data_IF_248140859271
#
_entry.id   IF_248140859271
#
_cell.length_a   1.000
_cell.length_b   1.000
_cell.length_c   1.000
_cell.angle_alpha   90.00
_cell.angle_beta   90.00
_cell.angle_gamma   90.00
#
_symmetry.space_group_name_H-M   'P 1'
#
loop_
_entity.id
_entity.type
_entity.pdbx_description
1 polymer ?
#
# COMPACT_ATOMS: atom_id res chain seq x y z
N UNK A 1 -31.06 14.75 -3.53
CA UNK A 1 -30.05 13.68 -3.14
C UNK A 1 -29.48 13.14 -1.35
N UNK A 2 -29.75 12.14 -0.85
CA UNK A 2 -29.32 11.56 0.53
C UNK A 2 -27.58 12.09 0.77
N UNK A 3 -27.60 13.09 1.59
CA UNK A 3 -25.81 13.58 1.51
C UNK A 3 -25.45 12.28 1.94
N UNK A 4 -25.85 11.50 2.63
CA UNK A 4 -25.16 10.40 2.91
C UNK A 4 -24.50 9.29 1.96
N UNK A 5 -25.33 9.44 0.81
CA UNK A 5 -24.82 8.34 -0.77
C UNK A 5 -23.87 9.69 -1.49
N UNK A 6 -24.14 10.85 -1.59
CA UNK A 6 -22.90 11.77 -2.01
C UNK A 6 -21.80 11.25 -1.47
N UNK A 7 -21.46 11.51 -0.06
CA UNK A 7 -20.28 10.82 0.79
C UNK A 7 -20.14 9.61 0.37
N UNK A 8 -21.25 8.68 0.30
CA UNK A 8 -20.10 7.14 -0.50
C UNK A 8 -19.50 7.31 -2.24
N UNK A 9 -20.51 7.99 -2.33
CA UNK A 9 -19.95 8.33 -3.96
C UNK A 9 -18.89 8.69 -4.11
N UNK A 10 -18.79 9.65 -2.76
CA UNK A 10 -16.92 10.87 -2.88
C UNK A 10 -15.92 10.00 -2.51
N UNK A 11 -16.49 8.99 -1.44
CA UNK A 11 -15.04 8.24 -0.86
C UNK A 11 -14.68 7.48 -1.72
N UNK A 12 -15.77 6.35 -2.20
CA UNK A 12 -15.72 5.59 -3.89
C UNK A 12 -14.51 6.40 -4.42
N UNK A 13 -15.31 7.29 -5.23
CA UNK A 13 -14.14 7.78 -6.26
C UNK A 13 -12.70 8.26 -5.58
N UNK A 14 -12.62 8.31 -4.73
CA UNK A 14 -11.36 9.37 -3.86
C UNK A 14 -10.47 8.21 -3.61
N UNK A 15 -11.12 7.36 -2.97
CA UNK A 15 -10.51 5.52 -2.55
C UNK A 15 -9.76 5.04 -4.15
N UNK A 16 -10.88 5.03 -4.73
CA UNK A 16 -11.05 4.35 -5.67
C UNK A 16 -9.42 5.25 -7.04
N UNK A 17 -9.81 5.97 -7.34
CA UNK A 17 -8.38 7.09 -8.00
C UNK A 17 -7.39 7.32 -7.42
N UNK A 18 -6.91 7.21 -6.06
CA UNK A 18 -5.77 7.39 -5.21
C UNK A 18 -5.56 5.76 -4.96
N UNK A 19 -6.15 4.66 -4.98
CA UNK A 19 -5.45 3.70 -5.36
C UNK A 19 -4.59 3.56 -6.70
N UNK A 20 -5.36 3.59 -7.70
CA UNK A 20 -5.36 3.61 -8.93
C UNK A 20 -4.01 4.54 -9.45
N UNK A 21 -3.81 5.61 -8.82
CA UNK A 21 -2.57 6.49 -8.78
C UNK A 21 -1.39 6.04 -8.36
N UNK A 22 -0.99 5.07 -7.18
CA UNK A 22 -0.31 4.64 -6.72
C UNK A 22 0.26 2.93 -7.90
N UNK A 23 -0.68 2.74 -8.30
CA UNK A 23 -0.24 1.36 -8.78
C UNK A 23 0.35 1.88 -10.29
N UNK A 24 0.12 3.32 -10.94
CA UNK A 24 1.17 3.23 -11.86
C UNK A 24 2.66 3.75 -11.69
N UNK A 25 3.06 3.81 -9.96
CA UNK A 25 4.05 3.95 -9.51
C UNK A 25 4.87 2.51 -8.77
N UNK A 26 3.91 1.44 -9.16
CA UNK A 26 4.41 0.18 -8.53
C UNK A 26 5.25 -0.66 -9.69
N UNK A 27 6.60 -1.17 -8.84
CA UNK A 27 7.67 -1.36 -9.90
C UNK A 27 7.07 -3.05 -9.66
N UNK A 28 7.36 -4.02 -10.71
CA UNK A 28 7.07 -5.39 -10.69
C UNK A 28 8.32 -5.76 -10.38
N UNK A 29 8.89 -7.14 -9.66
CA UNK A 29 7.64 -8.06 -9.21
C UNK A 29 7.04 -8.00 -8.03
N UNK A 30 7.33 -6.73 -7.73
CA UNK A 30 6.68 -6.25 -6.34
C UNK A 30 5.09 -5.46 -6.40
N UNK A 31 4.43 -6.61 -6.01
CA UNK A 31 2.63 -6.32 -5.97
C UNK A 31 2.32 -5.21 -4.87
N UNK A 32 2.93 -4.97 -4.30
CA UNK A 32 2.88 -3.78 -3.01
C UNK A 32 3.82 -2.41 -3.10
N UNK A 33 2.92 -1.11 -2.78
CA UNK A 33 3.37 0.15 -3.46
C UNK A 33 3.57 0.79 -2.25
N UNK A 34 4.76 1.65 -1.88
CA UNK A 34 5.56 2.29 -0.42
C UNK A 34 4.00 2.95 0.37
N UNK A 35 3.16 3.36 -0.66
CA UNK A 35 2.22 4.50 -0.59
C UNK A 35 0.90 3.56 -0.73
N UNK A 36 0.03 3.66 0.58
CA UNK A 36 -1.39 3.75 -0.45
C UNK A 36 -2.12 4.38 0.07
N UNK A 37 -2.49 5.62 -0.62
CA UNK A 37 -3.52 6.83 0.18
C UNK A 37 -4.82 6.96 0.06
N UNK A 38 -5.24 5.72 -0.24
CA UNK A 38 -6.41 5.01 0.10
C UNK A 38 -7.10 5.18 1.63
N UNK A 39 -6.59 4.25 2.07
CA UNK A 39 -5.99 3.63 3.88
C UNK A 39 -6.19 5.18 4.23
N UNK A 40 -5.81 6.42 3.72
CA UNK A 40 -5.91 7.98 4.43
C UNK A 40 -7.30 8.21 4.11
N UNK A 41 -7.84 8.40 2.79
CA UNK A 41 -9.00 8.47 2.16
C UNK A 41 -10.10 7.80 3.26
N UNK A 42 -9.96 6.30 3.22
CA UNK A 42 -10.81 5.40 4.57
C UNK A 42 -10.86 6.31 6.01
N UNK A 43 -9.60 6.75 6.20
CA UNK A 43 -9.53 7.22 8.16
C UNK A 43 -10.68 8.48 7.86
N UNK A 44 -9.84 9.37 7.02
CA UNK A 44 -10.05 11.08 7.52
C UNK A 44 -11.62 11.15 7.41
N UNK A 45 -12.28 10.35 6.15
CA UNK A 45 -13.91 10.11 6.36
C UNK A 45 -14.33 9.29 7.26
N UNK A 46 -13.90 8.34 7.55
CA UNK A 46 -14.08 7.69 8.71
C UNK A 46 -14.26 8.96 9.51
N UNK A 47 -13.58 9.82 10.09
CA UNK A 47 -13.29 10.57 11.28
C UNK A 47 -14.12 11.53 11.51
N UNK A 48 -14.46 11.75 9.92
CA UNK A 48 -15.34 13.31 9.63
C UNK A 48 -16.93 12.43 9.76
N UNK A 49 -16.95 11.37 9.37
CA UNK A 49 -18.49 10.95 8.72
C UNK A 49 -19.02 9.83 9.57
N UNK A 50 -17.74 9.10 10.64
CA UNK A 50 -18.28 7.75 11.03
C UNK A 50 -18.88 6.55 9.87
N UNK A 51 -19.52 5.75 10.97
CA UNK A 51 -19.86 4.51 10.11
C UNK A 51 -20.62 4.79 8.67
N UNK A 52 -21.40 5.77 8.40
CA UNK A 52 -22.41 5.78 7.09
C UNK A 52 -21.30 6.10 6.20
N UNK A 53 -20.40 6.05 5.97
CA UNK A 53 -19.50 6.16 4.69
C UNK A 53 -19.05 4.72 4.35
N UNK A 54 -19.05 3.30 5.11
CA UNK A 54 -18.25 2.07 5.33
C UNK A 54 -18.71 1.61 3.87
N UNK A 55 -19.71 1.72 3.27
CA UNK A 55 -20.24 1.47 1.68
C UNK A 55 -19.40 2.04 0.77
N UNK A 56 -18.52 3.35 0.95
CA UNK A 56 -18.50 3.96 0.11
C UNK A 56 -16.63 3.29 0.14
N UNK A 57 -16.03 3.08 1.61
CA UNK A 57 -14.93 2.68 1.02
C UNK A 57 -14.90 1.11 0.91
N UNK A 58 -15.58 0.19 1.18
CA UNK A 58 -15.17 -1.07 0.58
C UNK A 58 -15.92 -0.83 -0.91
N UNK A 59 -16.77 -0.61 -1.22
CA UNK A 59 -17.03 -0.45 -3.19
C UNK A 59 -15.98 0.28 -3.80
N UNK A 60 -15.11 1.55 -3.31
CA UNK A 60 -13.69 1.90 -3.40
C UNK A 60 -12.81 0.98 -3.57
N UNK A 61 -12.57 0.10 -2.42
CA UNK A 61 -11.57 -0.85 -2.06
C UNK A 61 -11.72 -2.38 -2.84
N UNK A 62 -12.79 -2.35 -3.13
CA UNK A 62 -13.54 -3.66 -4.03
C UNK A 62 -13.00 -3.70 -5.12
N UNK A 63 -13.70 -2.35 -6.27
CA UNK A 63 -13.28 -1.89 -7.30
C UNK A 63 -11.70 -1.28 -7.65
N UNK A 64 -10.79 -1.15 -6.55
CA UNK A 64 -9.61 -1.19 -6.74
C UNK A 64 -8.95 -2.27 -7.05
N UNK A 65 -9.54 -3.30 -5.94
CA UNK A 65 -8.27 -4.44 -6.03
C UNK A 65 -9.03 -5.17 -7.59
N UNK A 66 -10.14 -5.18 -8.20
CA UNK A 66 -10.62 -5.61 -9.29
C UNK A 66 -9.83 -5.46 -9.94
N UNK A 67 -9.66 -3.92 -10.36
CA UNK A 67 -9.13 -3.14 -11.29
C UNK A 67 -7.35 -4.00 -11.29
N UNK A 68 -6.85 -3.81 -10.39
CA UNK A 68 -5.57 -4.08 -10.09
C UNK A 68 -5.49 -5.70 -10.86
N UNK A 69 -6.13 -6.34 -10.64
CA UNK A 69 -6.21 -7.69 -11.05
C UNK A 69 -6.22 -7.61 -12.49
N UNK A 70 -6.96 -7.03 -13.08
CA UNK A 70 -7.40 -6.68 -14.50
C UNK A 70 -6.11 -6.18 -15.23
N UNK A 71 -5.55 -5.14 -14.76
CA UNK A 71 -4.25 -4.04 -15.62
C UNK A 71 -2.94 -5.45 -15.41
N UNK A 72 -3.02 -6.57 -14.61
CA UNK A 72 -1.84 -7.37 -14.00
C UNK A 72 -1.97 -8.36 -15.30
N UNK A 73 -2.92 -8.53 -16.01
CA UNK A 73 -3.96 -9.48 -16.95
C UNK A 73 -4.02 -10.93 -15.93
N UNK A 74 -4.49 -10.51 -14.93
CA UNK A 74 -5.31 -11.87 -14.81
C UNK A 74 -6.96 -11.74 -14.68
N UNK A 75 -7.35 -13.15 -15.29
CA UNK A 75 -8.54 -13.28 -15.68
C UNK A 75 -9.48 -12.84 -14.18
N UNK A 76 -10.66 -12.13 -14.19
CA UNK A 76 -11.44 -11.41 -13.29
C UNK A 76 -12.85 -12.80 -13.37
N UNK A 77 -11.93 -13.78 -12.28
CA UNK A 77 -12.48 -15.08 -11.74
C UNK A 77 -13.48 -14.46 -10.48
N UNK A 78 -14.48 -15.70 -10.28
CA UNK A 78 -15.16 -15.13 -8.41
C UNK A 78 -14.37 -15.57 -7.36
N UNK A 79 -12.63 -15.91 -7.49
CA UNK A 79 -12.09 -16.39 -6.67
C UNK A 79 -11.34 -14.59 -6.10
N UNK A 80 -11.12 -13.96 -7.26
CA UNK A 80 -11.05 -12.61 -7.75
C UNK A 80 -11.59 -11.64 -6.86
N UNK A 81 -12.50 -11.55 -7.08
CA UNK A 81 -13.98 -10.81 -6.64
C UNK A 81 -13.91 -11.16 -5.39
N UNK A 82 -13.84 -12.58 -4.90
CA UNK A 82 -13.66 -12.72 -3.39
C UNK A 82 -12.72 -12.59 -2.40
N UNK A 83 -11.17 -11.93 -3.35
CA UNK A 83 -10.29 -11.45 -2.51
C UNK A 83 -10.57 -10.23 -2.49
N UNK A 84 -10.98 -9.16 -3.44
CA UNK A 84 -11.23 -7.86 -3.50
C UNK A 84 -12.18 -7.23 -2.50
N UNK A 85 -13.32 -8.24 -2.23
CA UNK A 85 -14.27 -8.15 -1.54
C UNK A 85 -13.48 -8.12 0.07
N UNK A 86 -12.85 -9.45 0.17
CA UNK A 86 -12.17 -9.41 1.64
C UNK A 86 -11.23 -8.39 1.70
N UNK A 87 -10.57 -7.85 1.05
CA UNK A 87 -9.24 -6.51 1.12
C UNK A 87 -10.83 -5.52 1.60
N UNK A 88 -11.47 -5.38 1.16
CA UNK A 88 -12.28 -4.14 1.10
C UNK A 88 -13.34 -4.16 2.86
N UNK A 89 -13.19 -5.20 3.12
CA UNK A 89 -13.70 -5.60 3.92
C UNK A 89 -12.64 -5.16 5.69
N UNK A 90 -11.80 -5.73 5.15
CA UNK A 90 -10.52 -5.24 5.56
C UNK A 90 -10.13 -3.89 6.13
N UNK A 91 -10.38 -3.02 5.39
CA UNK A 91 -9.92 -1.98 4.73
C UNK A 91 -10.92 -1.18 5.40
N UNK A 92 -12.35 -1.94 5.59
CA UNK A 92 -13.58 -1.05 6.74
C UNK A 92 -13.63 -1.39 7.62
N UNK A 93 -12.89 -2.31 8.09
CA UNK A 93 -12.59 -2.79 9.84
C UNK A 93 -11.81 -1.75 10.55
N UNK A 94 -10.18 -1.56 9.33
CA UNK A 94 -9.06 -1.55 10.13
C UNK A 94 -9.52 0.51 10.14
N UNK A 95 -10.20 1.21 8.63
CA UNK A 95 -10.42 2.30 9.23
C UNK A 95 -11.74 2.65 10.69
N UNK A 96 -12.30 1.63 10.74
CA UNK A 96 -13.08 1.44 12.00
C UNK A 96 -12.50 1.23 13.25
N UNK A 97 -11.90 0.53 13.02
CA UNK A 97 -10.66 0.11 14.42
C UNK A 97 -10.01 1.51 14.40
N UNK A 98 -9.19 2.06 13.84
CA UNK A 98 -8.46 3.36 14.41
C UNK A 98 -9.31 4.31 14.80
N UNK A 99 -11.05 4.32 14.31
CA UNK A 99 -11.73 5.62 14.96
C UNK A 99 -12.39 5.13 16.30
N UNK A 100 -12.30 3.60 16.82
CA UNK A 100 -13.06 3.26 17.74
C UNK A 100 -11.38 3.41 18.72
N UNK A 101 -10.07 2.84 18.37
CA UNK A 101 -8.81 3.52 19.50
C UNK A 101 -9.15 4.92 19.65
N UNK A 102 -9.21 5.95 18.21
CA UNK A 102 -8.66 7.42 18.68
C UNK A 102 -9.60 8.14 19.57
N UNK A 103 -11.39 7.47 19.31
CA UNK A 103 -12.58 8.17 20.23
C UNK A 103 -12.00 7.28 21.89
N UNK A 104 -11.36 6.20 21.74
CA UNK A 104 -11.33 5.34 23.40
C UNK A 104 -10.02 6.59 24.14
N UNK A 105 -9.05 6.71 23.44
CA UNK A 105 -8.02 7.92 24.04
C UNK A 105 -8.10 9.36 23.57
N UNK A 106 -9.53 9.65 23.28
CA UNK A 106 -9.47 10.98 23.17
C UNK A 106 -8.14 11.54 22.10
N UNK A 107 -7.91 10.87 20.97
CA UNK A 107 -7.34 11.29 19.82
C UNK A 107 -7.94 11.97 18.72
N UNK A 108 -9.43 11.64 18.63
CA UNK A 108 -10.12 12.80 17.93
C UNK A 108 -9.58 13.99 17.12
N UNK A 109 -9.35 14.57 16.02
CA UNK A 109 -9.22 16.04 15.71
C UNK A 109 -8.89 17.03 16.37
N UNK A 110 -10.31 16.56 17.18
CA UNK A 110 -11.04 18.02 18.35
C UNK A 110 -10.15 18.25 19.17
N UNK A 111 -9.99 16.42 19.95
CA UNK A 111 -9.42 16.63 21.04
C UNK A 111 -7.77 16.98 21.17
N UNK A 112 -6.87 17.15 19.92
CA UNK A 112 -5.98 17.49 19.98
C UNK A 112 -4.97 18.92 20.69
N UNK A 113 -4.72 18.44 21.60
CA UNK A 113 -4.29 19.68 22.32
C UNK A 113 -2.89 19.96 22.38
N UNK A 114 -1.71 19.04 22.40
CA UNK A 114 -0.52 19.21 23.12
C UNK A 114 0.19 17.64 22.08
N UNK A 115 1.51 17.92 22.03
CA UNK A 115 2.66 17.29 21.50
C UNK A 115 2.26 15.87 21.41
N UNK A 116 1.85 15.48 22.95
CA UNK A 116 1.77 13.68 23.18
C UNK A 116 0.86 13.35 22.34
N UNK A 117 -0.47 14.24 22.50
CA UNK A 117 -1.46 13.36 22.06
C UNK A 117 -1.49 13.25 20.17
N UNK A 118 -0.88 14.33 19.97
CA UNK A 118 0.17 14.50 18.06
C UNK A 118 1.10 13.04 18.32
N UNK A 119 1.47 12.78 19.12
CA UNK A 119 2.13 11.39 18.51
C UNK A 119 1.69 10.37 18.74
N UNK A 120 0.65 10.10 19.96
CA UNK A 120 -0.07 9.20 20.18
C UNK A 120 -1.25 8.76 19.03
N UNK A 121 -1.74 9.95 18.32
CA UNK A 121 -2.82 10.16 17.16
C UNK A 121 -2.10 9.41 15.84
N UNK A 122 -0.46 9.96 15.79
CA UNK A 122 0.54 9.31 15.06
C UNK A 122 0.27 8.07 14.72
N UNK A 123 0.84 6.89 16.07
CA UNK A 123 1.14 5.86 16.04
C UNK A 123 -0.31 5.56 16.50
N UNK A 124 -1.05 5.53 16.28
CA UNK A 124 -2.29 4.42 16.43
C UNK A 124 -2.89 4.95 14.68
N UNK A 125 -3.02 6.47 14.51
CA UNK A 125 -3.62 6.13 13.13
C UNK A 125 -3.17 5.52 11.59
N UNK A 126 -1.65 5.52 12.01
CA UNK A 126 -0.74 4.43 10.85
C UNK A 126 -0.53 3.69 11.52
N UNK A 127 0.72 2.93 12.56
CA UNK A 127 1.31 1.75 12.59
C UNK A 127 0.05 0.76 13.29
N UNK A 128 -0.40 1.21 13.93
CA UNK A 128 -1.03 0.26 14.87
C UNK A 128 -2.65 0.20 14.54
N UNK A 129 -3.29 1.22 14.27
CA UNK A 129 -4.83 0.51 13.01
C UNK A 129 -4.42 0.05 11.64
N UNK A 130 -3.11 0.52 10.85
CA UNK A 130 -2.67 -0.54 9.90
C UNK A 130 -2.25 -1.98 9.58
N UNK A 131 -2.26 -2.37 10.88
CA UNK A 131 -2.19 -3.63 11.37
C UNK A 131 -3.33 -4.80 10.62
N UNK A 132 -4.38 -4.33 10.99
CA UNK A 132 -5.90 -5.08 10.93
C UNK A 132 -5.71 -5.50 8.99
N UNK A 133 -5.60 -4.17 8.38
CA UNK A 133 -5.70 -4.17 6.68
C UNK A 133 -4.75 -5.10 6.17
N UNK A 134 -3.67 -4.39 6.99
CA UNK A 134 -1.81 -5.50 6.17
C UNK A 134 -2.06 -7.13 6.92
N UNK A 135 -2.29 -7.47 7.59
CA UNK A 135 -2.06 -9.07 8.39
C UNK A 135 -3.41 -9.39 7.27
N UNK A 136 -4.65 -9.08 7.25
CA UNK A 136 -5.48 -9.34 6.65
C UNK A 136 -5.39 -10.12 5.11
N UNK A 137 -4.34 -8.98 4.59
CA UNK A 137 -4.18 -8.52 3.07
C UNK A 137 -3.22 -9.53 2.85
N UNK A 138 -1.93 -9.35 3.67
CA UNK A 138 -0.79 -10.28 3.49
C UNK A 138 -1.40 -11.91 4.10
N UNK A 139 -2.40 -12.03 4.26
CA UNK A 139 -2.14 -13.38 4.99
C UNK A 139 -3.57 -13.84 3.39
N UNK A 140 -4.62 -13.31 2.73
CA UNK A 140 -5.31 -13.33 1.91
C UNK A 140 -4.37 -13.72 0.18
N UNK A 141 -3.31 -13.07 0.43
CA UNK A 141 -2.56 -12.85 -0.59
C UNK A 141 -2.19 -14.65 -1.03
N UNK A 142 -1.55 -15.04 0.17
CA UNK A 142 -1.02 -16.49 0.36
C UNK A 142 -2.30 -17.32 0.35
N UNK A 143 -3.23 -17.82 1.39
CA UNK A 143 -4.36 -18.13 0.61
C UNK A 143 -5.23 -18.30 -0.66
N UNK A 144 -5.31 -17.33 -1.24
CA UNK A 144 -5.17 -17.60 -2.57
C UNK A 144 -4.92 -17.57 -3.58
N UNK A 145 -3.33 -17.86 -3.69
CA UNK A 145 -2.19 -18.30 -4.04
C UNK A 145 -1.70 -17.23 -5.29
N UNK A 146 -2.01 -16.42 -4.41
CA UNK A 146 -1.75 -15.15 -5.98
C UNK A 146 -0.03 -14.93 -5.40
N UNK A 147 0.15 -14.56 -4.05
CA UNK A 147 2.05 -15.08 -3.79
C UNK A 147 1.99 -15.73 -2.66
N UNK A 148 3.25 -16.80 -3.34
CA UNK A 148 4.03 -17.82 -2.07
C UNK A 148 3.87 -17.25 -0.71
N UNK A 149 4.14 -18.20 0.26
CA UNK A 149 3.76 -17.97 1.50
C UNK A 149 5.46 -17.27 1.91
N UNK A 150 6.26 -17.89 1.40
CA UNK A 150 7.89 -17.36 1.85
C UNK A 150 8.34 -15.63 1.39
N UNK A 151 7.19 -14.90 0.71
CA UNK A 151 7.55 -13.74 0.72
C UNK A 151 6.24 -13.10 1.39
N UNK A 152 5.62 -13.92 2.31
CA UNK A 152 4.01 -13.32 3.27
C UNK A 152 4.51 -12.26 4.10
N UNK A 153 6.17 -12.45 4.73
CA UNK A 153 6.79 -11.18 5.87
C UNK A 153 6.78 -9.74 4.73
N UNK A 154 7.84 -9.86 3.83
CA UNK A 154 7.80 -8.97 2.58
C UNK A 154 6.67 -8.44 2.09
N UNK A 155 5.78 -8.99 1.96
CA UNK A 155 4.73 -8.31 1.53
C UNK A 155 3.86 -7.96 2.81
N UNK A 156 3.37 -9.01 3.64
CA UNK A 156 3.20 -7.45 5.06
C UNK A 156 3.58 -6.29 5.54
N UNK A 157 4.86 -6.40 5.57
CA UNK A 157 5.56 -5.19 5.93
C UNK A 157 5.63 -4.12 4.95
N UNK A 158 5.66 -4.06 3.48
CA UNK A 158 5.59 -3.33 2.49
C UNK A 158 3.86 -2.82 2.45
N UNK A 159 2.73 -3.75 2.91
CA UNK A 159 1.77 -2.88 2.94
C UNK A 159 1.40 -2.16 4.03
N UNK A 160 1.75 -2.84 5.36
CA UNK A 160 1.74 -1.93 6.36
C UNK A 160 2.23 -0.43 6.59
N UNK A 161 3.59 -0.39 5.61
CA UNK A 161 4.26 0.33 5.94
C UNK A 161 3.28 1.89 4.45
N UNK A 162 2.91 0.96 3.72
CA UNK A 162 1.63 1.83 2.69
C UNK A 162 0.77 2.58 3.45
N UNK A 163 0.26 1.46 4.01
CA UNK A 163 -1.67 1.78 4.43
C UNK A 163 -0.75 2.79 5.71
N UNK A 164 0.21 2.83 6.56
CA UNK A 164 0.38 4.08 8.02
C UNK A 164 0.98 5.39 6.86
N UNK A 165 1.99 5.11 5.96
CA UNK A 165 2.34 6.66 5.46
C UNK A 165 0.30 7.29 4.72
N UNK A 166 -0.07 6.09 3.71
CA UNK A 166 -1.44 6.41 3.43
C UNK A 166 -2.26 7.55 4.54
N UNK A 167 -2.57 6.61 5.55
CA UNK A 167 -3.19 7.67 6.64
C UNK A 167 -2.52 8.43 7.25
N UNK A 168 -1.32 8.38 7.80
CA UNK A 168 -0.44 9.64 8.09
C UNK A 168 -0.35 11.14 7.55
N UNK A 169 -0.56 11.00 6.06
CA UNK A 169 -0.14 11.59 5.25
C UNK A 169 -1.82 12.57 4.62
N UNK A 170 -2.58 11.41 4.32
CA UNK A 170 -4.11 12.04 3.62
C UNK A 170 -4.89 12.04 4.37
N UNK A 171 -5.22 11.27 6.01
CA UNK A 171 -6.14 11.55 6.84
C UNK A 171 -6.23 13.22 7.16
N UNK A 172 -4.76 13.92 7.63
CA UNK A 172 -4.99 15.33 8.37
C UNK A 172 -5.26 16.17 7.19
N UNK A 173 -4.66 15.89 6.05
CA UNK A 173 -5.41 16.99 4.62
C UNK A 173 -6.85 16.91 4.65
N UNK A 174 -7.12 15.77 4.48
CA UNK A 174 -8.80 15.47 4.50
C UNK A 174 -9.79 16.38 5.51
N UNK A 175 -8.95 16.05 6.51
CA UNK A 175 -10.11 16.76 8.04
C UNK A 175 -9.42 17.89 7.43
N UNK A 176 -8.41 18.85 7.44
CA UNK A 176 -8.30 20.01 7.12
C UNK A 176 -9.15 20.26 6.08
N UNK A 177 -9.41 20.12 4.63
CA UNK A 177 -10.05 20.12 3.69
C UNK A 177 -11.82 20.31 3.64
N UNK A 178 -12.04 19.30 4.40
CA UNK A 178 -13.73 18.37 4.51
C UNK A 178 -14.52 19.08 5.93
N UNK A 179 -13.39 19.22 7.13
CA UNK A 179 -14.17 19.88 8.47
C UNK A 179 -14.23 21.54 7.93
N UNK A 180 -15.56 21.67 8.20
CA UNK A 180 -16.12 23.19 8.32
C UNK A 180 -15.87 24.04 9.68
N UNK A 181 -15.52 23.47 10.59
CA UNK A 181 -15.35 23.88 11.65
C UNK A 181 -14.85 25.56 11.63
N UNK A 182 -15.70 26.84 11.65
CA UNK A 182 -14.89 27.94 11.38
C UNK A 182 -13.38 28.73 12.49
N UNK A 183 -13.44 27.74 13.16
CA UNK A 183 -12.38 28.32 14.41
C UNK A 183 -11.30 27.49 13.70
N UNK A 184 -11.05 26.53 12.99
CA UNK A 184 -9.84 26.11 12.56
C UNK A 184 -9.30 26.51 11.55
N UNK A 185 -8.42 27.35 12.03
CA UNK A 185 -7.26 28.11 11.19
C UNK A 185 -7.03 27.34 9.68
N UNK A 186 -7.07 27.38 8.70
CA UNK A 186 -6.37 26.41 7.59
C UNK A 186 -4.83 26.94 7.29
N UNK A 187 -3.95 26.71 8.09
CA UNK A 187 -2.74 26.86 8.40
C UNK A 187 -1.93 25.82 7.53
N UNK A 188 -1.78 26.47 6.36
CA UNK A 188 -1.21 25.31 5.22
C UNK A 188 0.35 25.35 5.84
N UNK A 189 0.98 25.94 6.52
CA UNK A 189 2.14 25.20 7.13
C UNK A 189 2.20 23.28 7.74
N UNK A 190 0.85 23.47 8.20
CA UNK A 190 0.33 22.22 9.21
C UNK A 190 0.26 21.13 8.16
N UNK A 191 0.10 21.09 7.21
CA UNK A 191 -0.04 20.48 5.84
C UNK A 191 1.37 20.07 5.72
N UNK A 192 2.49 21.05 5.42
CA UNK A 192 3.92 20.47 5.12
C UNK A 192 4.24 19.73 5.21
N UNK A 193 4.45 19.21 6.46
CA UNK A 193 4.95 18.30 7.65
C UNK A 193 4.46 17.38 7.23
N UNK A 194 3.56 16.67 6.64
CA UNK A 194 3.01 15.04 6.42
C UNK A 194 3.19 15.13 5.14
N UNK A 195 3.58 16.05 4.34
CA UNK A 195 3.84 16.55 3.14
C UNK A 195 5.20 16.31 2.76
N UNK A 196 6.07 16.57 3.68
CA UNK A 196 7.57 16.56 3.77
C UNK A 196 7.73 14.97 4.07
N UNK A 197 7.64 14.65 5.29
CA UNK A 197 7.39 13.16 5.77
C UNK A 197 7.03 12.30 4.33
N UNK A 198 6.13 12.24 3.83
CA UNK A 198 5.44 11.86 2.34
C UNK A 198 6.97 11.43 1.38
N UNK A 199 7.00 12.73 1.08
CA UNK A 199 8.13 12.67 0.32
C UNK A 199 9.22 11.98 0.61
N UNK A 200 9.62 12.22 1.91
CA UNK A 200 10.94 11.77 1.74
C UNK A 200 10.94 9.91 2.48
N UNK A 201 9.54 9.46 2.46
CA UNK A 201 8.91 8.27 2.79
C UNK A 201 9.24 7.58 1.04
N UNK A 202 8.75 8.36 0.08
CA UNK A 202 9.22 7.97 -1.04
C UNK A 202 10.43 8.01 -1.63
N UNK A 203 10.99 8.78 -1.24
CA UNK A 203 12.49 9.26 -1.76
C UNK A 203 13.41 7.88 -0.97
N UNK A 204 13.14 7.35 -0.14
CA UNK A 204 14.38 6.66 0.95
C UNK A 204 13.41 5.36 0.06
N UNK A 205 12.07 4.88 -0.51
CA UNK A 205 11.75 3.66 -0.91
C UNK A 205 12.94 3.76 -2.09
N UNK A 206 13.06 4.47 -3.03
CA UNK A 206 13.44 4.96 -4.42
C UNK A 206 14.68 4.71 -4.31
N UNK A 207 15.58 5.28 -3.14
CA UNK A 207 16.44 5.15 -2.89
C UNK A 207 16.87 3.88 -2.51
N UNK A 208 16.47 2.99 -1.37
CA UNK A 208 16.63 1.61 -1.19
C UNK A 208 16.60 0.63 -2.44
N UNK A 209 15.44 0.66 -3.35
CA UNK A 209 15.18 0.17 -4.37
C UNK A 209 16.87 0.37 -5.21
N UNK A 210 16.88 1.54 -5.36
CA UNK A 210 18.17 1.68 -6.37
C UNK A 210 19.17 1.04 -6.38
N UNK A 211 19.60 0.73 -4.86
CA UNK A 211 21.12 -0.28 -4.10
C UNK A 211 20.59 -1.54 -4.42
N UNK A 212 19.09 -2.25 -4.26
CA UNK A 212 18.73 -3.16 -4.24
C UNK A 212 18.92 -3.68 -6.08
N UNK A 213 18.71 -2.88 -7.14
CA UNK A 213 18.34 -3.21 -8.53
C UNK A 213 20.21 -3.26 -8.70
N UNK A 214 20.87 -2.46 -8.03
CA UNK A 214 22.03 -2.42 -8.61
C UNK A 214 23.07 -3.74 -8.34
N UNK A 215 22.94 -4.22 -6.86
CA UNK A 215 23.03 -5.22 -6.39
C UNK A 215 22.47 -6.65 -7.09
N UNK A 216 21.27 -6.75 -7.82
CA UNK A 216 20.35 -7.77 -8.52
C UNK A 216 21.27 -7.72 -10.40
N UNK A 217 21.52 -6.11 -10.45
CA UNK A 217 21.96 -6.70 -12.03
C UNK A 217 23.82 -7.09 -11.92
N UNK A 218 24.30 -6.66 -10.69
CA UNK A 218 25.59 -7.31 -10.85
C UNK A 218 25.62 -8.82 -10.76
N UNK A 219 24.55 -9.43 -9.80
CA UNK A 219 24.49 -10.95 -9.33
C UNK A 219 23.77 -11.24 -10.85
N UNK A 220 23.21 -11.03 -11.48
CA UNK A 220 22.69 -11.73 -13.16
C UNK A 220 23.76 -11.80 -13.76
N UNK A 221 24.85 -10.37 -14.35
CA UNK A 221 25.78 -10.25 -14.72
C UNK A 221 26.80 -11.51 -14.61
N UNK A 222 26.87 -11.68 -12.89
CA UNK A 222 28.01 -12.45 -12.42
C UNK A 222 27.60 -14.30 -12.98
N UNK A 223 26.55 -14.56 -12.92
CA UNK A 223 25.88 -15.87 -12.78
C UNK A 223 25.67 -16.19 -14.71
N UNK A 224 25.40 -15.03 -15.22
CA UNK A 224 25.92 -14.83 -16.49
C UNK A 224 27.17 -15.42 -17.39
N UNK A 225 28.37 -14.65 -16.64
CA UNK A 225 29.51 -15.15 -16.59
C UNK A 225 30.35 -16.52 -16.50
N UNK A 226 29.81 -16.82 -15.14
CA UNK A 226 29.94 -18.09 -15.21
C UNK A 226 29.22 -19.00 -15.81
N UNK A 227 27.53 -18.64 -16.11
CA UNK A 227 27.47 -19.56 -17.30
C UNK A 227 28.53 -20.11 -18.40
N UNK A 228 28.31 -18.72 -18.87
CA UNK A 228 29.28 -18.48 -20.59
C UNK A 228 31.04 -19.36 -20.14
N UNK A 229 31.57 -18.72 -19.05
CA UNK A 229 33.06 -19.75 -18.66
C UNK A 229 32.39 -21.13 -19.06
N UNK A 230 31.47 -21.77 -18.23
CA UNK A 230 31.49 -23.36 -18.11
C UNK A 230 31.11 -23.97 -19.50
N UNK A 231 30.27 -22.82 -20.54
CA UNK A 231 29.37 -23.85 -21.65
C UNK A 231 31.00 -23.22 -22.49
N UNK A 232 31.83 -22.51 -22.51
CA UNK A 232 33.27 -22.24 -22.97
C UNK A 232 34.12 -23.31 -22.86
N UNK A 233 34.03 -23.90 -21.82
CA UNK A 233 34.93 -25.04 -21.40
C UNK A 233 34.13 -26.61 -21.91
N UNK A 234 33.04 -26.99 -21.59
CA UNK A 234 32.40 -27.79 -22.11
C UNK A 234 32.96 -28.22 -23.82
N UNK A 235 32.52 -26.89 -24.69
CA UNK A 235 32.67 -26.57 -25.91
C UNK A 235 34.40 -27.43 -26.60
N UNK A 236 35.53 -26.50 -25.63
CA UNK A 236 36.55 -26.91 -25.88
C UNK A 236 37.17 -27.96 -25.41
N UNK A 237 36.52 -28.77 -24.11
CA UNK A 237 36.52 -30.64 -24.21
C UNK A 237 35.73 -31.28 -25.24
N UNK A 238 34.93 -30.65 -25.89
CA UNK A 238 34.04 -31.60 -26.88
C UNK A 238 35.03 -31.46 -28.20
N UNK A 239 35.63 -30.29 -28.57
CA UNK A 239 36.40 -30.20 -29.23
C UNK A 239 37.93 -30.99 -29.33
N UNK A 240 38.27 -30.85 -28.37
CA UNK A 240 39.62 -31.57 -28.47
C UNK A 240 39.33 -33.45 -28.06
N UNK A 241 38.14 -34.01 -27.58
CA UNK A 241 37.83 -35.95 -27.60
C UNK A 241 37.58 -35.72 -29.30
N UNK A 242 36.56 -34.77 -29.75
CA UNK A 242 36.84 -34.84 -31.65
C UNK A 242 37.81 -35.14 -32.10
N UNK A 243 38.78 -33.96 -31.27
CA UNK A 243 40.19 -34.20 -32.41
C UNK A 243 40.92 -35.26 -32.10
N UNK A 244 40.91 -35.85 -31.03
CA UNK A 244 41.19 -37.28 -30.57
C UNK A 244 41.02 -38.41 -31.28
N UNK A 245 39.48 -38.20 -31.19
CA UNK A 245 38.95 -39.40 -32.42
C UNK A 245 38.90 -39.66 -33.78
N UNK A 246 39.75 -37.97 -34.67
CA UNK A 246 39.48 -38.08 -35.59
C UNK A 246 40.90 -38.72 -36.04
N UNK A 247 42.00 -38.41 -35.11
CA UNK A 247 43.44 -39.41 -35.30
C UNK A 247 43.51 -40.70 -35.30
#
# INVERSE_FOLDING_TARGET
MNKNILRNVLVLLLYWGLALSTELLAIPPDYATPVWPAAGVALGFVLLYGRMIYPGIFLGALAANVYTSFNQGIDITQQQVSFAAIIGIGAVIQAAFARFLMARFSLLPEDLSNGSQILRFLVVAGPVSCLVNSLNGATMLGLFDIVPWSYWLSNWIVWWVGDSVGALVVTPFLIQLFNRNPQQERNLQTALLPISFLVLVIASFYFVRSLEQENRRTLIADIGQQHEAVLRLNINELKVILAAAAS
#
